data_IF_853456187563
#
_entry.id   IF_853456187563
#
_cell.length_a   1.000
_cell.length_b   1.000
_cell.length_c   1.000
_cell.angle_alpha   90.00
_cell.angle_beta   90.00
_cell.angle_gamma   90.00
#
_symmetry.space_group_name_H-M   'P 1'
#
loop_
_entity.id
_entity.type
_entity.pdbx_description
1 polymer ?
#
# COMPACT_ATOMS: atom_id res chain seq x y z
N UNK A 1 -20.57 -23.99 -17.95
CA UNK A 1 -19.67 -23.13 -17.15
C UNK A 1 -18.89 -23.97 -16.68
N UNK A 2 -18.33 -25.53 -16.30
CA UNK A 2 -17.07 -25.89 -16.01
C UNK A 2 -15.77 -25.86 -16.93
N UNK A 3 -16.67 -25.83 -18.20
CA UNK A 3 -15.68 -25.75 -19.66
C UNK A 3 -15.53 -24.41 -19.06
N UNK A 4 -15.12 -23.55 -19.51
CA UNK A 4 -14.85 -21.89 -19.22
C UNK A 4 -13.73 -21.33 -17.97
N UNK A 5 -13.70 -22.87 -16.71
CA UNK A 5 -13.01 -22.25 -15.42
C UNK A 5 -11.38 -21.98 -16.28
N UNK A 6 -11.04 -23.58 -16.86
CA UNK A 6 -9.58 -23.32 -17.37
C UNK A 6 -9.33 -22.25 -18.06
N UNK A 7 -9.95 -21.46 -18.92
CA UNK A 7 -10.09 -20.45 -20.04
C UNK A 7 -9.94 -18.80 -18.82
N UNK A 8 -10.66 -18.72 -17.96
CA UNK A 8 -10.59 -17.68 -17.01
C UNK A 8 -9.79 -17.75 -15.91
N UNK A 9 -8.68 -19.22 -15.68
CA UNK A 9 -7.85 -19.34 -14.98
C UNK A 9 -6.58 -18.68 -14.92
N UNK A 10 -6.24 -19.10 -16.25
CA UNK A 10 -5.39 -18.48 -17.33
C UNK A 10 -5.02 -17.08 -17.53
N UNK A 11 -6.27 -16.23 -18.02
CA UNK A 11 -6.45 -15.11 -18.62
C UNK A 11 -6.42 -14.46 -17.02
N UNK A 12 -6.64 -14.72 -15.92
CA UNK A 12 -6.70 -14.38 -14.87
C UNK A 12 -5.31 -14.03 -14.23
N UNK A 13 -4.26 -15.75 -14.38
CA UNK A 13 -3.19 -15.41 -14.11
C UNK A 13 -2.66 -14.96 -14.89
N UNK A 14 -2.27 -14.40 -15.71
CA UNK A 14 -2.14 -13.53 -17.03
C UNK A 14 -1.66 -12.22 -16.65
N UNK A 15 -2.74 -11.62 -16.20
CA UNK A 15 -3.24 -10.31 -15.97
C UNK A 15 -2.53 -10.18 -14.02
N UNK A 16 -3.23 -11.07 -12.88
CA UNK A 16 -3.60 -10.56 -12.09
C UNK A 16 -2.42 -10.08 -11.20
N UNK A 17 -0.95 -10.35 -11.93
CA UNK A 17 0.29 -9.96 -11.48
C UNK A 17 0.79 -9.04 -11.87
N UNK A 18 0.38 -8.40 -12.60
CA UNK A 18 0.53 -6.97 -13.05
C UNK A 18 -0.16 -6.04 -12.41
N UNK A 19 -1.03 -6.24 -12.21
CA UNK A 19 -2.33 -5.40 -11.38
C UNK A 19 -2.01 -4.87 -10.35
N UNK A 20 -2.09 -6.03 -9.10
CA UNK A 20 -1.48 -6.03 -8.17
C UNK A 20 -0.16 -5.38 -8.06
N UNK A 21 0.94 -5.40 -8.68
CA UNK A 21 2.14 -4.92 -8.43
C UNK A 21 1.65 -3.46 -9.24
N UNK A 22 0.77 -2.99 -9.79
CA UNK A 22 0.53 -1.35 -10.44
C UNK A 22 0.20 -0.77 -9.07
N UNK A 23 -1.47 -1.74 -8.63
CA UNK A 23 -1.61 -1.50 -7.21
C UNK A 23 -1.28 -0.48 -6.58
N UNK A 24 -0.30 -1.82 -5.92
CA UNK A 24 1.33 -1.74 -4.80
C UNK A 24 1.49 -0.47 -4.93
N UNK A 25 2.05 -0.43 -6.43
CA UNK A 25 2.53 0.99 -6.63
C UNK A 25 2.53 2.25 -6.21
N UNK A 26 1.51 2.66 -6.48
CA UNK A 26 0.27 3.52 -6.94
C UNK A 26 0.28 3.95 -5.34
N UNK A 27 -0.23 3.11 -4.19
CA UNK A 27 -0.42 3.50 -3.02
C UNK A 27 1.06 3.59 -2.28
N UNK A 28 2.23 3.22 -2.80
CA UNK A 28 3.64 3.85 -2.21
C UNK A 28 3.76 5.29 -2.61
N UNK A 29 3.32 5.47 -4.16
CA UNK A 29 3.36 7.00 -4.79
C UNK A 29 2.70 7.51 -3.91
N UNK A 30 1.23 6.99 -3.23
CA UNK A 30 0.12 7.85 -2.83
C UNK A 30 -1.03 8.65 -4.17
N UNK A 31 -0.91 7.58 -5.41
CA UNK A 31 -1.81 7.82 -6.26
C UNK A 31 -3.13 6.90 -5.96
N UNK A 32 -2.98 5.98 -5.48
CA UNK A 32 -4.26 4.82 -5.41
C UNK A 32 -5.66 5.53 -5.35
N UNK A 33 -6.22 5.00 -6.70
CA UNK A 33 -7.21 4.62 -6.83
C UNK A 33 -8.49 4.70 -5.25
N UNK A 34 -8.80 3.94 -4.52
CA UNK A 34 -8.91 4.30 -3.18
C UNK A 34 -7.99 5.37 -2.35
N UNK A 35 -8.42 6.42 -2.10
CA UNK A 35 -7.94 7.04 -1.04
C UNK A 35 -7.54 6.40 0.37
N UNK A 36 -6.78 7.15 1.23
CA UNK A 36 -6.60 6.35 2.58
C UNK A 36 -7.25 6.99 3.64
N UNK A 37 -8.67 5.82 3.84
CA UNK A 37 -9.70 6.63 4.74
C UNK A 37 -9.37 7.17 6.11
N UNK A 38 -8.04 7.32 6.68
CA UNK A 38 -7.67 7.67 7.88
C UNK A 38 -7.56 9.01 7.73
N UNK A 39 -7.41 9.86 6.52
CA UNK A 39 -8.11 11.31 5.99
C UNK A 39 -9.24 11.78 6.57
N UNK A 40 -10.40 10.77 6.25
CA UNK A 40 -11.76 11.55 6.67
C UNK A 40 -11.96 11.48 8.29
N UNK A 41 -11.22 10.51 9.04
CA UNK A 41 -10.94 10.03 10.40
C UNK A 41 -10.57 11.31 11.57
N UNK A 42 -11.61 11.54 12.65
CA UNK A 42 -11.03 12.39 13.91
C UNK A 42 -9.89 12.40 14.22
N UNK A 43 -8.84 10.76 13.98
CA UNK A 43 -7.69 10.39 14.48
C UNK A 43 -6.58 10.91 12.92
N UNK A 44 -7.02 11.41 12.19
CA UNK A 44 -6.07 11.91 11.30
C UNK A 44 -4.98 12.76 11.84
N UNK A 45 -5.39 13.27 12.28
CA UNK A 45 -4.15 14.39 13.37
C UNK A 45 -2.89 14.19 14.26
N UNK A 46 -3.15 12.66 14.29
CA UNK A 46 -2.23 11.58 14.91
C UNK A 46 -1.38 11.19 13.65
N UNK A 47 -2.24 10.43 13.30
CA UNK A 47 -1.87 9.78 11.66
C UNK A 47 -0.62 10.95 11.35
N UNK A 48 -1.18 12.58 10.83
CA UNK A 48 -0.40 13.24 9.90
C UNK A 48 0.51 13.65 10.99
N UNK A 49 0.94 13.97 12.07
CA UNK A 49 2.15 14.39 12.84
C UNK A 49 3.21 13.53 12.74
N UNK A 50 2.53 12.05 13.38
CA UNK A 50 3.54 10.76 12.49
C UNK A 50 4.42 10.63 11.18
N UNK A 51 3.32 10.86 9.99
CA UNK A 51 3.60 10.24 8.89
C UNK A 51 4.56 11.74 7.82
N UNK A 52 4.06 12.89 8.02
CA UNK A 52 4.06 13.55 7.31
C UNK A 52 5.18 14.93 7.93
N UNK A 53 4.70 14.89 9.89
CA UNK A 53 5.93 16.13 10.13
C UNK A 53 7.06 15.27 10.71
N UNK A 54 6.92 14.34 11.36
CA UNK A 54 7.60 13.51 11.60
C UNK A 54 8.52 12.97 10.92
N UNK A 55 8.24 12.63 9.45
CA UNK A 55 8.88 12.21 8.52
C UNK A 55 9.23 10.70 8.77
N UNK A 56 7.80 9.89 9.09
CA UNK A 56 8.45 8.58 9.10
C UNK A 56 7.64 7.88 7.95
N UNK A 57 7.96 6.69 7.77
CA UNK A 57 7.51 5.87 6.69
C UNK A 57 6.60 4.55 6.54
N UNK A 58 6.09 3.64 5.97
CA UNK A 58 5.69 2.25 6.03
C UNK A 58 7.11 1.48 6.04
N UNK A 59 7.38 0.84 7.05
CA UNK A 59 8.34 0.04 6.69
C UNK A 59 8.35 -1.28 6.23
N UNK A 60 9.33 -1.31 5.54
CA UNK A 60 8.99 -2.50 4.22
C UNK A 60 10.66 -2.75 4.62
N UNK A 61 10.68 -4.14 4.09
CA UNK A 61 12.01 -5.28 4.02
C UNK A 61 12.90 -4.98 3.06
N UNK A 62 12.29 -4.14 2.25
CA UNK A 62 12.77 -3.69 0.83
C UNK A 62 13.74 -2.78 1.03
N UNK A 63 13.30 -1.87 1.89
CA UNK A 63 14.43 -0.68 2.46
C UNK A 63 15.06 -0.79 3.43
N UNK A 64 15.95 -0.02 3.12
CA UNK A 64 17.20 0.21 4.51
C UNK A 64 17.03 0.23 6.04
N UNK A 65 15.55 1.23 6.22
CA UNK A 65 15.34 1.92 7.34
C UNK A 65 14.64 0.60 8.59
N UNK A 66 15.38 0.99 9.59
CA UNK A 66 14.79 -0.13 10.95
C UNK A 66 13.71 1.08 11.43
N UNK A 67 13.00 -0.46 12.41
CA UNK A 67 12.03 0.27 13.24
C UNK A 67 12.43 1.13 13.86
N UNK A 68 13.71 1.15 14.48
CA UNK A 68 13.95 1.57 15.95
C UNK A 68 14.36 3.34 15.35
N UNK A 69 14.54 4.13 14.23
CA UNK A 69 14.71 4.89 13.45
C UNK A 69 13.50 5.56 13.34
N UNK A 70 12.28 5.18 13.25
CA UNK A 70 11.01 5.73 13.68
C UNK A 70 10.62 5.57 14.51
N UNK A 71 11.00 4.44 15.28
CA UNK A 71 10.59 5.12 16.91
C UNK A 71 11.16 6.27 17.51
N UNK A 72 12.68 6.12 17.09
CA UNK A 72 13.25 7.67 18.22
C UNK A 72 12.62 9.14 17.52
N UNK A 73 11.93 8.60 16.61
CA UNK A 73 11.15 10.13 16.33
C UNK A 73 10.00 10.16 16.85
N UNK A 74 9.26 9.39 17.57
CA UNK A 74 7.94 9.55 18.19
C UNK A 74 8.18 9.70 19.81
#
# INVERSE_FOLDING_TARGET
ILTRVPAFEEELKARIVADVHETRAACEKGTALVPNRIKDCRSYPLYEFVRAELGTSLLVGTDSRSPGEDFDKV
#
